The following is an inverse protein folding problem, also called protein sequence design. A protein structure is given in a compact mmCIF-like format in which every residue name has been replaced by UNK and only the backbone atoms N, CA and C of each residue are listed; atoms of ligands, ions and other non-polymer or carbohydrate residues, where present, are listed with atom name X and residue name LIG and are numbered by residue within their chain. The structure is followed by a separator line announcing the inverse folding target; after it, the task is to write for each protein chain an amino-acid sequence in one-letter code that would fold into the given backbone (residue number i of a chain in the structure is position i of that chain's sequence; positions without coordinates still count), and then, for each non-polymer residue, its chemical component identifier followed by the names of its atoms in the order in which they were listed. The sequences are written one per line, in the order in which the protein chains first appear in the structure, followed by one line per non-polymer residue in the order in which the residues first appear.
data_IF_111040186314
#
_entry.id   IF_111040186314
#
_cell.length_a   1.000
_cell.length_b   1.000
_cell.length_c   1.000
_cell.angle_alpha   90.00
_cell.angle_beta   90.00
_cell.angle_gamma   90.00
#
_symmetry.space_group_name_H-M   'P 1'
#
loop_
_entity.id
_entity.type
_entity.pdbx_description
1 polymer ?
#
# COMPACT_ATOMS: atom_id res chain seq x y z
N UNK A 1 -6.17 -0.58 24.80
CA UNK A 1 -5.37 -1.46 24.79
C UNK A 1 -4.75 -0.52 23.23
N UNK A 2 -3.39 -0.06 23.51
CA UNK A 2 -2.36 0.25 22.51
C UNK A 2 -1.97 -0.28 21.45
N UNK A 3 -2.31 -1.66 21.56
CA UNK A 3 -1.78 -1.91 20.88
C UNK A 3 -2.67 -2.90 19.48
N UNK A 4 -3.32 -1.64 19.43
CA UNK A 4 -4.73 -1.85 18.52
C UNK A 4 -4.22 -1.36 16.63
N UNK A 5 -4.34 -1.87 15.88
CA UNK A 5 -3.59 -0.91 14.57
C UNK A 5 -3.22 -2.09 13.30
N UNK A 6 -3.07 -1.52 12.59
CA UNK A 6 -1.99 -1.67 11.25
C UNK A 6 -0.70 -1.11 11.29
N UNK A 7 0.59 -2.11 11.27
CA UNK A 7 1.52 -1.72 11.05
C UNK A 7 2.47 -2.58 10.12
N UNK A 8 3.76 -1.98 9.47
CA UNK A 8 4.08 -2.98 8.22
C UNK A 8 5.44 -2.73 8.26
N UNK A 9 6.40 -3.87 7.96
CA UNK A 9 8.14 -3.73 7.88
C UNK A 9 8.34 -2.34 7.70
N UNK A 10 9.42 -1.87 8.28
CA UNK A 10 10.50 -0.77 7.72
C UNK A 10 10.86 -0.99 6.52
N UNK A 11 10.71 -2.11 5.80
CA UNK A 11 11.90 -2.82 4.49
C UNK A 11 10.61 -2.89 3.54
N UNK A 12 9.15 -2.69 3.85
CA UNK A 12 8.06 -3.13 2.67
C UNK A 12 8.31 -2.29 1.87
N UNK A 13 8.69 -1.82 1.32
CA UNK A 13 9.38 -1.17 0.12
C UNK A 13 7.77 -0.30 -0.60
N UNK A 14 7.47 -0.82 -2.17
CA UNK A 14 6.49 0.27 -2.21
C UNK A 14 5.32 -0.38 -2.00
N UNK A 15 5.43 -1.05 -1.43
CA UNK A 15 3.47 -1.67 -1.29
C UNK A 15 3.36 -1.62 0.18
N UNK A 16 3.88 -0.53 0.94
CA UNK A 16 4.06 -0.38 2.62
C UNK A 16 2.96 -0.18 2.41
N UNK A 17 2.08 -0.15 4.20
CA UNK A 17 0.93 -0.53 4.74
C UNK A 17 -0.27 -0.44 3.57
N UNK A 18 -0.06 -1.28 2.84
CA UNK A 18 -1.15 -2.19 1.29
C UNK A 18 -1.43 -3.46 1.70
N UNK A 19 -2.44 -4.30 1.48
CA UNK A 19 -3.16 -5.63 1.68
C UNK A 19 -2.21 -6.07 0.36
N UNK A 20 -1.20 -5.72 -0.37
CA UNK A 20 0.15 -6.25 -1.16
C UNK A 20 1.05 -6.48 0.33
N UNK A 21 1.54 -5.96 0.98
CA UNK A 21 2.44 -5.74 1.52
C UNK A 21 2.62 -7.44 2.53
N UNK A 22 3.78 -8.15 1.96
CA UNK A 22 3.49 -9.11 1.99
C UNK A 22 3.96 -9.39 4.32
N UNK A 23 4.50 -7.96 4.53
CA UNK A 23 5.16 -7.95 5.97
C UNK A 23 4.28 -6.89 6.63
N UNK A 24 2.68 -6.66 6.33
CA UNK A 24 1.56 -6.24 6.75
C UNK A 24 1.18 -7.00 8.02
N UNK A 25 0.89 -6.16 9.28
CA UNK A 25 0.54 -6.97 10.63
C UNK A 25 -0.48 -6.31 11.06
N UNK A 26 -2.01 -6.52 11.24
CA UNK A 26 -2.91 -5.97 12.00
C UNK A 26 -3.36 -6.74 13.57
N UNK A 27 -2.80 -5.67 14.04
CA UNK A 27 -3.59 -6.42 15.30
C UNK A 27 -4.98 -6.12 15.85
N UNK A 28 -5.94 -6.67 16.56
CA UNK A 28 -6.92 -6.88 17.04
C UNK A 28 -6.95 -7.71 18.17
N UNK A 29 -7.48 -7.15 19.12
CA UNK A 29 -8.04 -8.13 20.62
C UNK A 29 -7.91 -9.34 20.29
N UNK A 30 -8.00 -10.35 19.49
CA UNK A 30 -7.68 -11.38 19.37
C UNK A 30 -7.10 -12.15 18.58
N UNK A 31 -6.11 -11.24 17.73
CA UNK A 31 -5.88 -12.17 16.36
C UNK A 31 -4.83 -10.69 15.97
N UNK A 32 -3.75 -11.95 15.87
CA UNK A 32 -2.18 -11.31 15.43
C UNK A 32 -2.57 -11.31 13.20
N UNK A 33 -3.08 -10.67 12.41
CA UNK A 33 -2.49 -10.97 11.04
C UNK A 33 -1.80 -10.65 10.19
N UNK A 34 -1.13 -11.71 10.07
CA UNK A 34 -0.19 -10.86 8.50
C UNK A 34 -0.64 -11.35 7.35
N UNK A 35 -0.18 -11.47 6.25
CA UNK A 35 -0.68 -11.39 4.65
C UNK A 35 -1.21 -12.90 4.60
N UNK A 36 0.06 -13.78 5.00
CA UNK A 36 0.00 -15.36 4.93
C UNK A 36 -0.39 -16.19 6.23
N UNK A 37 -0.67 -15.75 6.87
CA UNK A 37 -0.81 -16.43 8.55
C UNK A 37 -1.20 -15.64 9.49
N UNK A 38 -1.79 -16.25 10.34
CA UNK A 38 -2.36 -15.85 11.52
C UNK A 38 -1.94 -16.31 13.49
N UNK A 39 -1.64 -15.35 13.72
CA UNK A 39 -1.90 -16.07 15.61
C UNK A 39 -2.73 -15.57 16.05
N UNK A 40 -3.47 -16.75 16.74
CA UNK A 40 -4.42 -16.57 17.68
C UNK A 40 -4.15 -16.88 19.48
N UNK A 41 -3.84 -15.66 19.76
CA UNK A 41 -3.86 -15.83 21.41
C UNK A 41 -4.67 -16.96 21.61
N UNK A 42 -4.42 -17.40 22.64
CA UNK A 42 -4.95 -18.15 24.05
C UNK A 42 -4.84 -17.35 25.22
N UNK A 43 -4.04 -17.08 25.69
CA UNK A 43 -3.44 -16.26 26.47
C UNK A 43 -2.72 -14.72 26.55
N UNK A 44 -3.14 -13.58 26.47
CA UNK A 44 -2.44 -12.27 26.78
C UNK A 44 -2.18 -11.79 28.60
N UNK A 45 -0.93 -11.63 28.50
CA UNK A 45 -0.20 -11.10 29.72
C UNK A 45 0.04 -9.47 29.70
N UNK A 46 -0.42 -8.59 30.03
CA UNK A 46 0.09 -7.22 29.83
C UNK A 46 1.07 -7.30 30.98
N UNK A 47 2.40 -6.94 30.52
CA UNK A 47 3.85 -6.75 31.31
C UNK A 47 4.16 -5.09 31.57
N UNK A 48 3.57 -4.33 30.97
CA UNK A 48 3.74 -3.15 30.95
C UNK A 48 2.41 -2.09 30.15
N UNK A 49 2.75 -0.85 30.14
CA UNK A 49 1.83 -0.33 29.18
C UNK A 49 2.32 -0.62 27.80
N UNK A 50 3.24 -0.67 27.28
CA UNK A 50 4.14 -0.62 26.25
C UNK A 50 4.73 -1.84 25.94
N UNK A 51 4.68 -3.31 26.97
CA UNK A 51 4.45 -4.25 26.74
C UNK A 51 3.60 -5.29 26.47
N UNK A 52 3.05 -6.35 26.01
CA UNK A 52 2.45 -7.87 26.25
C UNK A 52 3.49 -9.29 25.69
N UNK A 53 2.44 -10.36 26.51
CA UNK A 53 3.33 -11.46 26.02
C UNK A 53 2.08 -12.51 26.40
N UNK A 54 2.22 -13.15 24.87
CA UNK A 54 1.15 -14.26 24.30
C UNK A 54 1.45 -15.39 23.98
N UNK A 55 1.19 -16.54 24.44
CA UNK A 55 0.72 -17.94 24.15
C UNK A 55 -0.14 -18.33 23.26
N UNK A 56 0.06 -18.79 21.86
CA UNK A 56 -1.64 -19.09 21.46
C UNK A 56 -0.79 -20.25 19.96
N UNK A 57 -1.46 -20.27 18.75
CA UNK A 57 -1.26 -21.04 17.63
C UNK A 57 -1.17 -20.37 16.77
N UNK A 58 0.47 -19.95 16.18
CA UNK A 58 0.09 -19.58 14.39
C UNK A 58 -0.03 -20.73 13.75
N UNK A 59 -1.02 -20.19 12.61
CA UNK A 59 -1.54 -20.89 11.47
C UNK A 59 -0.70 -20.16 9.92
N UNK A 60 -0.83 -21.42 9.11
CA UNK A 60 0.13 -20.31 7.52
C UNK A 60 -0.28 -21.77 7.15
N UNK A 61 -0.77 -21.69 6.05
CA UNK A 61 -1.43 -22.14 5.19
C UNK A 61 -1.82 -23.51 5.95
N UNK A 62 -1.84 -24.96 5.77
CA UNK A 62 -2.30 -26.04 6.60
C UNK A 62 -1.26 -26.41 7.55
N UNK A 63 -0.45 -25.58 8.04
CA UNK A 63 0.77 -25.99 9.10
C UNK A 63 0.13 -24.89 10.57
N UNK A 64 -0.02 -25.82 11.30
CA UNK A 64 -0.45 -24.86 12.65
C UNK A 64 0.84 -25.51 13.78
N UNK A 65 1.30 -24.55 14.37
CA UNK A 65 2.68 -24.22 15.25
C UNK A 65 1.94 -23.75 16.58
N UNK A 66 2.36 -23.99 17.88
CA UNK A 66 2.16 -23.57 18.89
C UNK A 66 3.03 -22.48 19.60
N UNK A 67 3.03 -21.05 19.67
CA UNK A 67 4.04 -20.34 19.55
C UNK A 67 4.14 -18.91 20.88
N UNK A 68 4.77 -18.66 21.27
CA UNK A 68 4.94 -17.69 21.88
C UNK A 68 5.73 -16.76 22.11
N UNK A 69 5.04 -15.27 21.97
CA UNK A 69 5.22 -13.97 21.38
C UNK A 69 5.06 -13.16 22.17
N UNK A 70 6.24 -11.80 22.49
CA UNK A 70 6.25 -10.44 22.79
C UNK A 70 6.29 -9.41 22.13
N UNK A 71 5.42 -8.82 22.51
CA UNK A 71 4.99 -6.85 21.33
C UNK A 71 5.53 -6.11 22.48
N UNK A 72 6.09 -5.10 21.56
CA UNK A 72 6.55 -3.85 22.72
C UNK A 72 6.58 -2.46 21.64
N UNK A 73 5.48 -1.95 22.12
CA UNK A 73 5.60 -0.36 21.61
C UNK A 73 6.37 0.59 21.89
N UNK A 74 6.79 1.20 21.31
CA UNK A 74 8.11 2.38 20.98
C UNK A 74 7.48 3.41 20.46
N UNK A 75 8.22 4.70 21.12
CA UNK A 75 7.86 5.87 20.05
C UNK A 75 6.64 6.58 20.33
N UNK A 76 5.69 6.46 21.07
CA UNK A 76 4.74 6.48 21.69
C UNK A 76 4.06 5.46 20.73
N UNK A 77 4.30 4.22 20.16
CA UNK A 77 3.29 3.54 19.81
C UNK A 77 3.19 3.25 18.05
N UNK A 78 4.21 4.72 17.67
CA UNK A 78 4.97 4.62 16.07
C UNK A 78 5.84 3.52 15.63
N UNK A 79 6.23 3.10 16.57
CA UNK A 79 7.38 1.49 16.57
C UNK A 79 6.36 0.10 17.40
N UNK A 80 6.24 -1.00 16.17
CA UNK A 80 6.00 -2.32 17.11
C UNK A 80 7.40 -3.26 17.09
N UNK A 81 8.06 -3.60 18.12
CA UNK A 81 8.93 -4.99 17.90
C UNK A 81 8.16 -6.36 18.32
N UNK A 82 8.66 -7.14 17.09
CA UNK A 82 7.35 -8.29 17.66
C UNK A 82 8.53 -9.74 18.17
N UNK A 83 9.06 -10.35 18.78
CA UNK A 83 10.01 -10.96 19.40
C UNK A 83 9.08 -12.28 19.86
N UNK A 84 9.57 -13.66 19.39
CA UNK A 84 9.33 -15.02 19.87
C UNK A 84 10.67 -15.73 19.65
N UNK A 85 10.84 -16.99 20.18
CA UNK A 85 11.71 -18.26 19.75
C UNK A 85 12.11 -18.60 18.94
N UNK A 86 13.71 -18.62 18.35
CA UNK A 86 14.06 -19.38 17.07
C UNK A 86 14.10 -18.39 15.91
N UNK A 87 13.48 -16.81 15.96
CA UNK A 87 13.83 -15.66 15.18
C UNK A 87 14.72 -14.59 15.67
N UNK A 88 14.81 -13.82 14.82
CA UNK A 88 15.51 -12.47 15.79
C UNK A 88 13.97 -11.28 15.53
N UNK A 89 14.49 -10.66 16.23
CA UNK A 89 12.83 -9.88 16.53
C UNK A 89 12.91 -8.78 15.06
N UNK A 90 11.33 -8.93 14.82
CA UNK A 90 10.94 -7.91 13.52
C UNK A 90 10.77 -6.83 14.31
N UNK A 91 10.71 -5.26 13.51
CA UNK A 91 10.85 -4.36 13.86
C UNK A 91 9.61 -3.55 12.44
N UNK A 92 9.25 -2.98 12.62
CA UNK A 92 7.51 -2.26 12.07
C UNK A 92 7.06 -0.69 12.55
N UNK A 93 6.72 -0.23 11.67
CA UNK A 93 6.61 1.46 11.76
C UNK A 93 4.75 1.33 11.92
N UNK A 94 4.14 2.25 12.44
CA UNK A 94 2.93 2.12 12.56
C UNK A 94 2.21 2.84 11.48
N UNK A 95 1.13 1.91 10.38
CA UNK A 95 0.38 2.61 9.58
C UNK A 95 -0.70 3.47 9.90
N UNK A 96 -1.23 4.54 9.27
CA UNK A 96 -2.42 4.95 9.80
C UNK A 96 -3.72 4.23 9.30
N UNK A 97 -2.91 3.91 8.30
CA UNK A 97 -4.29 2.30 8.46
C UNK A 97 -3.43 1.33 7.03
N UNK A 98 -3.66 -0.22 6.93
CA UNK A 98 -3.41 -0.64 6.06
C UNK A 98 -4.64 -0.28 5.02
N UNK A 99 -3.63 -0.15 4.00
CA UNK A 99 -5.53 0.21 2.79
C UNK A 99 -4.92 -0.82 1.97
N UNK A 100 -6.45 -1.07 1.38
CA UNK A 100 -6.57 -1.91 -0.19
C UNK A 100 -5.92 -1.39 -1.36
N UNK A 101 -4.52 -2.27 -2.04
CA UNK A 101 -3.98 -1.81 -3.33
C UNK A 101 -4.74 -2.06 -4.32
N UNK A 102 -5.32 -0.84 -5.02
CA UNK A 102 -5.33 -1.40 -6.48
C UNK A 102 -4.02 -1.24 -7.09
N UNK A 103 -3.97 -2.22 -8.34
CA UNK A 103 -3.02 -2.08 -8.95
C UNK A 103 -3.09 -1.52 -10.63
N UNK A 104 -2.58 -0.40 -11.17
CA UNK A 104 -2.29 0.10 -11.91
C UNK A 104 -1.92 -0.74 -13.43
N UNK A 105 -2.04 -1.38 -14.34
CA UNK A 105 -0.71 -2.04 -15.46
C UNK A 105 0.34 -1.33 -15.24
N UNK A 106 1.17 -2.03 -15.86
CA UNK A 106 2.95 -1.67 -16.12
C UNK A 106 2.84 -0.70 -17.37
N UNK A 107 2.41 -1.10 -18.14
CA UNK A 107 2.15 0.12 -19.43
C UNK A 107 1.77 1.47 -19.16
N UNK A 108 1.05 1.83 -18.54
CA UNK A 108 0.72 3.27 -17.42
C UNK A 108 1.61 3.35 -16.39
N UNK A 109 2.37 2.79 -16.23
CA UNK A 109 3.23 3.69 -14.89
C UNK A 109 4.71 4.00 -15.95
N UNK A 110 5.38 5.29 -15.13
CA UNK A 110 6.07 5.83 -15.07
C UNK A 110 6.14 7.38 -15.57
N UNK A 111 6.25 8.31 -15.97
CA UNK A 111 6.57 9.83 -16.24
C UNK A 111 5.71 9.83 -17.25
N UNK A 112 4.33 11.10 -17.57
CA UNK A 112 3.94 11.49 -18.23
C UNK A 112 3.50 12.72 -18.53
N UNK A 113 3.88 13.48 -19.84
CA UNK A 113 4.14 14.81 -20.26
C UNK A 113 2.22 15.48 -20.51
N UNK A 114 1.58 16.23 -20.07
CA UNK A 114 0.73 16.74 -20.59
C UNK A 114 0.80 18.16 -21.42
N UNK A 115 1.87 18.36 -21.80
CA UNK A 115 2.37 19.18 -22.96
C UNK A 115 3.60 18.90 -23.79
N UNK A 116 3.62 17.46 -24.53
CA UNK A 116 4.29 17.26 -24.99
C UNK A 116 5.80 16.94 -25.19
N UNK A 117 6.25 17.71 -24.16
CA UNK A 117 8.04 17.55 -23.66
C UNK A 117 7.96 17.20 -21.98
N UNK A 118 8.99 16.60 -22.00
CA UNK A 118 10.06 15.85 -20.83
C UNK A 118 10.72 17.02 -19.79
N UNK A 119 10.59 18.05 -20.52
CA UNK A 119 11.35 18.74 -20.18
C UNK A 119 10.78 19.81 -19.39
N UNK A 120 9.42 19.64 -19.29
CA UNK A 120 8.32 20.56 -18.44
C UNK A 120 7.92 20.85 -17.05
N UNK A 121 7.58 21.60 -16.61
CA UNK A 121 7.77 21.82 -14.91
C UNK A 121 7.04 20.79 -14.27
N UNK A 122 7.45 20.26 -13.01
CA UNK A 122 7.04 19.51 -12.10
C UNK A 122 5.45 19.25 -12.49
N UNK A 123 4.95 20.57 -12.07
CA UNK A 123 3.13 20.41 -12.66
C UNK A 123 2.64 19.99 -13.44
N UNK A 124 3.57 20.25 -14.53
CA UNK A 124 3.00 19.54 -15.89
C UNK A 124 3.19 17.71 -16.17
N UNK A 125 3.98 17.74 -15.23
CA UNK A 125 3.94 16.21 -15.44
C UNK A 125 3.27 15.07 -14.43
N UNK A 126 2.74 14.13 -14.74
CA UNK A 126 2.18 13.24 -13.90
C UNK A 126 3.02 12.09 -13.88
N UNK A 127 3.36 11.47 -12.18
CA UNK A 127 4.14 10.36 -12.27
C UNK A 127 2.95 9.19 -11.94
N UNK A 128 2.85 8.44 -12.64
CA UNK A 128 2.22 7.11 -12.39
C UNK A 128 2.94 5.85 -11.74
N UNK A 129 2.56 5.23 -10.07
CA UNK A 129 3.35 4.15 -9.69
C UNK A 129 2.61 3.21 -9.51
N UNK A 130 2.43 1.95 -9.46
CA UNK A 130 1.98 0.78 -8.98
C UNK A 130 0.53 1.05 -8.59
N UNK A 131 0.76 1.87 -7.55
CA UNK A 131 -0.94 1.97 -6.87
C UNK A 131 -0.81 3.83 -6.29
N UNK A 132 0.01 5.04 -7.05
CA UNK A 132 -0.56 5.85 -6.52
C UNK A 132 -0.20 6.69 -7.73
N UNK A 133 -0.65 8.12 -8.05
CA UNK A 133 -0.43 8.85 -8.86
C UNK A 133 0.39 9.89 -8.24
N UNK A 134 0.90 10.84 -8.93
CA UNK A 134 1.89 12.43 -8.33
C UNK A 134 1.32 13.44 -9.97
N UNK A 135 0.67 14.28 -9.30
CA UNK A 135 0.19 15.21 -10.42
C UNK A 135 0.27 16.69 -9.58
N UNK A 136 0.93 17.57 -10.52
CA UNK A 136 0.72 19.04 -9.63
C UNK A 136 1.74 19.32 -7.90
N UNK A 137 2.34 17.96 -7.72
CA UNK A 137 2.88 18.06 -6.78
C UNK A 137 2.15 17.34 -5.76
N UNK A 138 0.91 16.96 -5.81
CA UNK A 138 0.06 16.06 -4.90
C UNK A 138 0.25 14.66 -4.57
N UNK A 139 0.28 13.87 -4.09
CA UNK A 139 0.39 12.35 -3.94
C UNK A 139 -1.01 11.78 -4.02
N UNK A 140 -1.97 10.84 -4.56
CA UNK A 140 -2.56 10.31 -4.10
C UNK A 140 -2.80 8.95 -4.47
N UNK A 141 -3.42 7.72 -3.81
CA UNK A 141 -3.38 6.50 -3.69
C UNK A 141 -4.71 6.09 -4.67
N UNK A 142 -4.59 4.84 -5.49
CA UNK A 142 -5.68 4.61 -6.44
C UNK A 142 -6.77 4.00 -4.79
N UNK A 143 -7.70 4.33 -5.47
CA UNK A 143 -9.07 3.50 -4.83
C UNK A 143 -9.44 2.84 -5.73
N UNK A 144 -9.62 2.76 -7.07
CA UNK A 144 -9.61 1.73 -7.80
C UNK A 144 -9.38 1.91 -9.55
N UNK A 145 -9.19 0.84 -9.80
CA UNK A 145 -8.91 0.44 -11.50
C UNK A 145 -9.89 -0.35 -11.74
N UNK A 146 -10.29 0.14 -12.89
CA UNK A 146 -11.18 -0.28 -13.84
C UNK A 146 -11.19 -0.37 -15.87
N UNK A 147 -10.77 -1.67 -15.88
CA UNK A 147 -9.94 -2.08 -17.42
C UNK A 147 -11.53 -1.47 -18.47
N UNK A 148 -11.37 -0.40 -18.97
CA UNK A 148 -12.41 -0.35 -19.98
C UNK A 148 -12.45 -0.69 -21.77
N UNK A 149 -11.05 -1.16 -21.58
CA UNK A 149 -10.66 -1.50 -22.95
C UNK A 149 -9.48 -2.00 -22.99
N UNK A 150 -9.11 -2.31 -24.38
CA UNK A 150 -7.82 -3.23 -24.79
C UNK A 150 -6.49 -1.94 -24.18
N UNK A 151 -6.70 -0.81 -24.30
CA UNK A 151 -6.22 0.35 -23.74
C UNK A 151 -6.52 1.39 -23.13
N UNK A 152 -7.55 0.84 -22.41
CA UNK A 152 -8.18 1.89 -21.74
C UNK A 152 -8.28 1.69 -20.26
N UNK A 153 -8.33 2.58 -19.39
CA UNK A 153 -8.77 2.48 -18.25
C UNK A 153 -9.31 3.74 -17.51
N UNK A 154 -10.46 3.28 -16.49
CA UNK A 154 -10.50 4.13 -15.52
C UNK A 154 -10.37 4.24 -14.08
N UNK A 155 -10.05 5.22 -13.67
CA UNK A 155 -9.48 5.12 -12.26
C UNK A 155 -9.95 6.10 -11.46
N UNK A 156 -9.98 6.00 -10.22
CA UNK A 156 -10.68 7.01 -9.28
C UNK A 156 -9.12 7.06 -8.09
N UNK A 157 -9.01 7.99 -7.68
CA UNK A 157 -7.88 8.28 -6.08
C UNK A 157 -8.19 9.07 -4.89
N UNK A 158 -7.85 9.09 -3.77
CA UNK A 158 -8.24 9.37 -2.77
C UNK A 158 -7.88 11.07 -2.63
N UNK A 159 -7.40 11.46 -3.86
CA UNK A 159 -7.33 12.78 -4.02
C UNK A 159 -8.07 13.63 -4.88
N UNK A 160 -9.13 13.44 -5.62
CA UNK A 160 -9.83 14.12 -6.39
C UNK A 160 -11.36 13.61 -6.41
N UNK A 161 -12.02 14.57 -6.85
CA UNK A 161 -13.55 14.22 -6.34
C UNK A 161 -14.26 13.54 -7.92
N UNK A 162 -13.69 13.73 -8.74
CA UNK A 162 -14.34 12.30 -10.03
C UNK A 162 -13.18 11.60 -10.51
N UNK A 163 -13.68 10.72 -11.16
CA UNK A 163 -13.03 9.79 -11.87
C UNK A 163 -12.67 10.05 -13.10
N UNK A 164 -11.33 9.56 -13.69
CA UNK A 164 -10.67 10.08 -14.97
C UNK A 164 -10.37 8.35 -15.74
N UNK A 165 -10.01 8.60 -17.18
CA UNK A 165 -9.85 7.48 -17.64
C UNK A 165 -8.23 7.74 -18.37
N UNK A 166 -7.33 6.91 -18.68
CA UNK A 166 -6.50 7.09 -19.38
C UNK A 166 -6.45 5.83 -20.32
N UNK A 167 -6.34 6.27 -22.06
CA UNK A 167 -6.59 6.17 -22.91
C UNK A 167 -4.79 6.09 -23.80
N UNK A 168 -4.39 4.52 -23.97
CA UNK A 168 -2.55 4.62 -24.60
C UNK A 168 -2.95 4.42 -26.13
N UNK A 169 -2.21 4.92 -26.56
CA UNK A 169 -2.06 5.24 -28.01
C UNK A 169 -0.09 4.73 -28.55
N UNK A 170 -0.11 4.12 -29.74
CA UNK A 170 1.25 3.89 -30.59
C UNK A 170 2.24 2.99 -29.62
N UNK A 171 1.53 1.79 -28.80
CA UNK A 171 2.17 0.98 -27.88
C UNK A 171 2.44 1.22 -26.36
N UNK A 172 1.79 2.02 -26.08
CA UNK A 172 1.87 2.80 -24.20
C UNK A 172 3.18 3.97 -24.71
N UNK A 173 3.03 4.36 -25.43
CA UNK A 173 4.23 6.22 -25.77
C UNK A 173 3.65 7.17 -26.05
N UNK A 174 2.23 7.19 -26.47
CA UNK A 174 1.11 8.51 -26.04
C UNK A 174 -0.23 7.87 -25.29
N UNK A 175 -0.72 8.66 -25.12
CA UNK A 175 -2.07 8.61 -24.87
C UNK A 175 -3.09 9.86 -24.59
N UNK A 176 -3.99 9.82 -23.64
CA UNK A 176 -4.95 11.02 -23.04
C UNK A 176 -5.16 10.50 -22.00
N UNK A 177 -5.68 11.61 -21.11
CA UNK A 177 -6.12 11.80 -19.96
C UNK A 177 -7.86 12.28 -20.23
N UNK A 178 -8.49 11.44 -19.66
CA UNK A 178 -10.36 11.81 -20.54
C UNK A 178 -11.14 11.87 -19.03
N UNK A 179 -11.61 12.62 -18.90
CA UNK A 179 -12.70 13.08 -17.99
C UNK A 179 -14.07 13.71 -18.02
N UNK A 180 -14.97 13.02 -17.27
CA UNK A 180 -16.40 13.70 -17.24
C UNK A 180 -16.43 15.47 -17.72
N UNK A 181 -17.33 15.75 -19.26
CA UNK A 181 -17.19 17.35 -19.30
C UNK A 181 -15.75 18.17 -19.58
N UNK A 182 -14.67 16.65 -19.89
CA UNK A 182 -13.53 18.08 -19.86
C UNK A 182 -12.63 17.43 -21.30
N UNK A 183 -12.38 18.01 -22.49
CA UNK A 183 -11.83 17.36 -23.65
C UNK A 183 -10.36 16.56 -23.19
N UNK A 184 -10.35 15.73 -24.24
CA UNK A 184 -9.08 15.22 -23.70
C UNK A 184 -7.51 15.70 -23.62
N UNK A 185 -6.67 15.37 -22.79
CA UNK A 185 -5.44 15.99 -22.57
C UNK A 185 -4.68 15.05 -22.81
N UNK A 186 -3.61 15.40 -24.46
CA UNK A 186 -2.47 14.51 -24.56
C UNK A 186 -1.84 14.59 -23.41
N UNK A 187 -1.09 13.01 -23.53
CA UNK A 187 -0.54 12.25 -22.49
C UNK A 187 0.99 11.94 -23.71
N UNK A 188 2.20 12.50 -23.00
CA UNK A 188 3.55 11.83 -23.91
C UNK A 188 4.32 11.15 -22.67
N UNK A 189 4.52 10.01 -22.79
CA UNK A 189 5.53 9.08 -21.95
C UNK A 189 6.88 9.61 -21.89
N UNK A 190 7.51 10.19 -20.96
CA UNK A 190 8.91 10.18 -20.68
C UNK A 190 10.04 9.19 -20.81
N UNK A 191 10.45 9.24 -21.42
CA UNK A 191 11.67 8.15 -21.54
C UNK A 191 10.65 6.77 -22.13
N UNK A 192 11.34 6.31 -23.36
CA UNK A 192 11.03 5.00 -23.79
C UNK A 192 12.85 4.51 -24.29
#
# INVERSE_FOLDING_TARGET
MNFRGGWDSVDAGEFACTTLSDTALTIEPKLLQYYEGAFTPETISQISDDRIESEGFFQYADDRSKESYTLRLSDGGKRLTLSGDGFEPFEFRKCATIREAHLIPSEYEGTWSTYGTCKAAADSLIKIAPTKITWQGKTSNFTKVHYAGPNAIELEDDGQEEPYGIVLDQGGKSGALVGPGHSPIPLTRCGG
#
